data_IF_448729051792
#
_entry.id   IF_448729051792
#
_cell.length_a   1.000
_cell.length_b   1.000
_cell.length_c   1.000
_cell.angle_alpha   90.00
_cell.angle_beta   90.00
_cell.angle_gamma   90.00
#
_symmetry.space_group_name_H-M   'P 1'
#
loop_
_entity.id
_entity.type
_entity.pdbx_description
1 polymer ?
2 non-polymer ?
3 non-polymer ?
4 water ?
#
# COMPACT_ATOMS: atom_id res chain seq x y z
N UNK A 5 -10.10 27.49 19.30
CA UNK A 5 -9.95 27.01 20.70
C UNK A 5 -10.26 25.51 20.85
N UNK A 6 -10.31 24.81 19.72
CA UNK A 6 -10.59 23.37 19.74
C UNK A 6 -9.47 22.52 19.15
N UNK A 7 -8.63 21.93 20.02
CA UNK A 7 -7.50 21.07 19.68
C UNK A 7 -7.91 19.84 18.90
N UNK A 8 -7.01 19.39 18.02
CA UNK A 8 -7.26 18.22 17.20
C UNK A 8 -6.03 17.34 17.01
N UNK A 9 -6.24 16.03 16.88
CA UNK A 9 -5.19 15.03 16.68
C UNK A 9 -4.72 15.15 15.23
N UNK A 10 -5.57 15.74 14.40
CA UNK A 10 -5.31 15.91 12.99
C UNK A 10 -4.96 17.32 12.58
N UNK A 11 -4.29 17.39 11.44
CA UNK A 11 -3.91 18.65 10.83
C UNK A 11 -4.34 18.48 9.38
N UNK A 12 -5.23 19.35 8.91
CA UNK A 12 -5.71 19.29 7.54
C UNK A 12 -4.86 20.21 6.66
N UNK A 13 -4.56 19.75 5.44
CA UNK A 13 -3.76 20.53 4.52
C UNK A 13 -4.33 20.53 3.14
N UNK A 14 -4.03 21.61 2.43
CA UNK A 14 -4.39 21.72 1.04
C UNK A 14 -2.99 21.52 0.45
N UNK A 15 -2.91 20.93 -0.73
CA UNK A 15 -1.62 20.71 -1.35
C UNK A 15 -0.76 22.00 -1.35
N UNK A 16 -1.42 23.13 -1.63
CA UNK A 16 -0.73 24.42 -1.69
C UNK A 16 0.05 24.80 -0.44
N UNK A 17 -0.38 24.28 0.71
CA UNK A 17 0.31 24.58 1.96
C UNK A 17 1.30 23.45 2.26
N UNK A 18 0.85 22.21 2.02
CA UNK A 18 1.65 21.03 2.26
C UNK A 18 2.92 21.04 1.41
N UNK A 19 2.81 21.51 0.17
CA UNK A 19 3.95 21.55 -0.74
C UNK A 19 5.16 22.35 -0.21
N UNK A 20 4.92 23.25 0.74
CA UNK A 20 5.97 24.10 1.28
C UNK A 20 6.86 23.36 2.28
N UNK A 21 6.33 22.28 2.83
CA UNK A 21 7.07 21.48 3.82
C UNK A 21 8.15 20.59 3.19
N UNK A 22 8.34 20.75 1.89
CA UNK A 22 9.37 20.00 1.19
C UNK A 22 10.76 20.48 1.64
N UNK A 23 10.89 21.79 1.82
CA UNK A 23 12.15 22.40 2.22
C UNK A 23 13.23 22.12 1.17
N UNK A 24 14.42 21.70 1.62
CA UNK A 24 15.52 21.43 0.69
C UNK A 24 15.40 20.10 -0.05
N UNK A 25 14.63 19.16 0.52
CA UNK A 25 14.48 17.84 -0.08
C UNK A 25 14.68 17.75 -1.59
N UNK A 26 15.82 17.19 -2.02
CA UNK A 26 16.18 17.03 -3.43
C UNK A 26 15.22 16.07 -4.13
N UNK A 27 15.02 16.28 -5.42
CA UNK A 27 14.15 15.44 -6.22
C UNK A 27 15.07 14.45 -6.94
N UNK A 28 15.27 13.27 -6.35
CA UNK A 28 16.15 12.25 -6.91
C UNK A 28 15.45 11.26 -7.85
N UNK A 29 14.34 11.69 -8.46
CA UNK A 29 13.59 10.84 -9.37
C UNK A 29 13.38 11.53 -10.72
N UNK A 30 13.39 10.74 -11.79
CA UNK A 30 13.22 11.29 -13.14
C UNK A 30 11.83 11.07 -13.72
N UNK A 31 11.57 11.76 -14.82
CA UNK A 31 10.30 11.68 -15.54
C UNK A 31 10.16 10.27 -16.12
N UNK A 32 11.29 9.69 -16.53
CA UNK A 32 11.33 8.35 -17.10
C UNK A 32 10.95 7.36 -16.00
N UNK A 33 11.85 7.22 -15.04
CA UNK A 33 11.64 6.31 -13.91
C UNK A 33 10.24 6.44 -13.32
N UNK A 34 9.66 7.63 -13.38
CA UNK A 34 8.33 7.84 -12.84
C UNK A 34 7.26 7.06 -13.61
N UNK A 35 7.34 7.05 -14.94
CA UNK A 35 6.35 6.30 -15.71
C UNK A 35 6.62 4.81 -15.53
N UNK A 36 7.84 4.47 -15.13
CA UNK A 36 8.20 3.09 -14.90
C UNK A 36 7.68 2.59 -13.56
N UNK A 37 6.93 3.45 -12.88
CA UNK A 37 6.36 3.12 -11.57
C UNK A 37 4.88 3.49 -11.61
N UNK A 38 4.51 4.25 -12.62
CA UNK A 38 3.13 4.70 -12.77
C UNK A 38 2.22 3.48 -13.02
N UNK A 39 1.00 3.55 -12.51
CA UNK A 39 0.07 2.46 -12.70
C UNK A 39 -1.00 2.80 -13.72
N UNK A 40 -1.63 1.78 -14.27
CA UNK A 40 -2.70 1.98 -15.25
C UNK A 40 -3.78 2.91 -14.72
N UNK A 41 -3.85 4.11 -15.29
CA UNK A 41 -4.85 5.08 -14.88
C UNK A 41 -4.30 6.23 -14.07
N UNK A 42 -3.29 5.94 -13.24
CA UNK A 42 -2.65 6.93 -12.38
C UNK A 42 -1.90 8.00 -13.17
N UNK A 43 -2.40 9.24 -13.10
CA UNK A 43 -1.78 10.36 -13.79
C UNK A 43 -0.86 11.18 -12.90
N UNK A 44 0.08 10.51 -12.23
CA UNK A 44 1.02 11.20 -11.35
C UNK A 44 2.21 11.78 -12.13
N UNK A 45 2.38 13.10 -12.04
CA UNK A 45 3.48 13.78 -12.71
C UNK A 45 4.52 14.24 -11.69
N UNK A 46 5.73 14.55 -12.17
CA UNK A 46 6.81 15.00 -11.30
C UNK A 46 6.38 16.11 -10.34
N UNK A 47 5.48 16.98 -10.82
CA UNK A 47 5.02 18.08 -10.00
C UNK A 47 4.35 17.60 -8.72
N UNK A 48 3.54 16.55 -8.82
CA UNK A 48 2.85 16.00 -7.67
C UNK A 48 3.87 15.31 -6.76
N UNK A 49 4.90 14.75 -7.37
CA UNK A 49 5.94 14.07 -6.61
C UNK A 49 6.65 15.10 -5.73
N UNK A 50 6.95 16.26 -6.31
CA UNK A 50 7.63 17.33 -5.58
C UNK A 50 6.71 18.02 -4.57
N UNK A 51 5.46 18.22 -4.94
CA UNK A 51 4.51 18.89 -4.05
C UNK A 51 3.85 18.00 -3.01
N UNK A 52 3.61 16.74 -3.34
CA UNK A 52 2.97 15.83 -2.41
C UNK A 52 3.93 14.83 -1.76
N UNK A 53 4.58 14.02 -2.58
CA UNK A 53 5.49 12.99 -2.08
C UNK A 53 6.73 13.46 -1.36
N UNK A 54 7.49 14.37 -1.95
CA UNK A 54 8.70 14.82 -1.28
C UNK A 54 8.47 15.30 0.16
N UNK A 55 7.40 16.06 0.41
CA UNK A 55 7.24 16.47 1.81
C UNK A 55 7.03 15.22 2.68
N UNK A 56 6.27 14.27 2.14
CA UNK A 56 5.97 13.03 2.88
C UNK A 56 7.25 12.25 3.21
N UNK A 57 8.16 12.22 2.24
CA UNK A 57 9.42 11.50 2.39
C UNK A 57 10.23 12.15 3.49
N UNK A 58 10.21 13.48 3.51
CA UNK A 58 10.95 14.21 4.52
C UNK A 58 10.32 13.92 5.89
N UNK A 59 8.99 13.88 5.94
CA UNK A 59 8.33 13.60 7.21
C UNK A 59 8.72 12.21 7.72
N UNK A 60 8.71 11.24 6.81
CA UNK A 60 9.06 9.88 7.16
C UNK A 60 10.52 9.76 7.59
N UNK A 61 11.46 10.33 6.84
CA UNK A 61 12.84 10.20 7.24
C UNK A 61 13.19 10.88 8.54
N UNK A 62 12.36 11.82 8.96
CA UNK A 62 12.62 12.50 10.22
C UNK A 62 12.13 11.56 11.31
N UNK A 63 11.01 10.89 11.04
CA UNK A 63 10.41 9.94 11.98
C UNK A 63 11.23 8.66 12.21
N UNK A 64 11.80 8.11 11.15
CA UNK A 64 12.58 6.88 11.25
C UNK A 64 13.64 6.95 12.34
N UNK A 65 14.46 7.98 12.30
CA UNK A 65 15.51 8.15 13.31
C UNK A 65 14.93 8.06 14.72
N UNK A 66 14.01 8.95 15.05
CA UNK A 66 13.39 8.97 16.38
C UNK A 66 12.69 7.67 16.80
N UNK A 67 11.92 7.08 15.88
CA UNK A 67 11.18 5.85 16.17
C UNK A 67 12.14 4.73 16.52
N UNK A 68 13.29 4.69 15.86
CA UNK A 68 14.23 3.63 16.16
C UNK A 68 14.93 3.86 17.49
N UNK A 69 15.01 5.11 17.94
CA UNK A 69 15.63 5.40 19.24
C UNK A 69 14.67 4.93 20.34
N UNK A 70 13.38 5.01 20.02
CA UNK A 70 12.34 4.61 20.97
C UNK A 70 12.42 3.10 21.24
N UNK A 71 12.57 2.31 20.19
CA UNK A 71 12.68 0.86 20.35
C UNK A 71 13.98 0.54 21.11
N UNK A 72 15.04 1.27 20.77
CA UNK A 72 16.33 1.09 21.40
C UNK A 72 16.20 1.28 22.91
N UNK A 73 15.26 2.14 23.32
CA UNK A 73 15.05 2.39 24.74
C UNK A 73 14.58 1.10 25.41
N UNK A 74 13.60 0.45 24.78
CA UNK A 74 13.07 -0.79 25.32
C UNK A 74 14.17 -1.84 25.32
N UNK A 75 14.94 -1.90 24.24
CA UNK A 75 16.03 -2.86 24.17
C UNK A 75 16.98 -2.63 25.35
N UNK A 76 17.24 -1.36 25.65
CA UNK A 76 18.12 -1.02 26.75
C UNK A 76 17.49 -1.48 28.06
N UNK A 77 16.18 -1.41 28.16
CA UNK A 77 15.51 -1.85 29.39
C UNK A 77 15.72 -3.36 29.58
N UNK A 78 15.65 -4.10 28.49
CA UNK A 78 15.80 -5.53 28.54
C UNK A 78 17.24 -6.02 28.67
N UNK A 79 18.16 -5.10 28.96
CA UNK A 79 19.54 -5.50 29.10
C UNK A 79 20.07 -6.11 27.82
N UNK A 80 19.38 -5.84 26.73
CA UNK A 80 19.78 -6.37 25.44
C UNK A 80 20.69 -5.39 24.69
N UNK A 81 21.89 -5.85 24.28
CA UNK A 81 22.86 -5.03 23.56
C UNK A 81 22.35 -4.73 22.15
N UNK A 82 23.02 -3.81 21.46
CA UNK A 82 22.66 -3.48 20.09
C UNK A 82 23.79 -4.04 19.24
N UNK A 83 24.20 -5.26 19.60
CA UNK A 83 25.29 -6.00 18.96
C UNK A 83 25.38 -5.85 17.44
N UNK A 84 26.49 -6.33 16.88
CA UNK A 84 26.72 -6.25 15.44
C UNK A 84 26.45 -4.82 14.96
N UNK A 85 26.46 -4.59 13.63
CA UNK A 85 26.19 -3.19 13.23
C UNK A 85 24.80 -2.88 13.75
N UNK A 86 24.71 -2.00 14.75
CA UNK A 86 23.41 -1.66 15.30
C UNK A 86 22.37 -1.88 14.22
N UNK A 87 21.75 -3.06 14.25
CA UNK A 87 20.72 -3.41 13.28
C UNK A 87 19.46 -2.85 13.91
N UNK A 88 19.12 -1.59 13.58
CA UNK A 88 17.94 -0.93 14.12
C UNK A 88 16.65 -1.66 13.76
N UNK A 89 15.66 -1.55 14.63
CA UNK A 89 14.39 -2.16 14.38
C UNK A 89 13.83 -1.59 13.09
N UNK A 90 13.59 -2.45 12.09
CA UNK A 90 13.04 -1.99 10.81
C UNK A 90 11.82 -1.10 11.07
N UNK A 91 11.62 -0.11 10.21
CA UNK A 91 10.51 0.83 10.33
C UNK A 91 9.43 0.36 9.36
N UNK A 92 8.26 0.00 9.88
CA UNK A 92 7.20 -0.51 9.01
C UNK A 92 6.15 0.51 8.61
N UNK A 93 5.89 0.58 7.30
CA UNK A 93 4.90 1.51 6.77
C UNK A 93 3.79 0.74 6.09
N UNK A 94 2.56 1.03 6.46
CA UNK A 94 1.42 0.37 5.84
C UNK A 94 0.78 1.31 4.83
N UNK A 95 0.40 0.77 3.68
CA UNK A 95 -0.25 1.54 2.62
C UNK A 95 -1.52 0.83 2.26
N UNK A 96 -2.64 1.49 2.52
CA UNK A 96 -3.93 0.91 2.25
C UNK A 96 -4.82 1.80 1.42
N UNK A 97 -5.90 1.20 0.92
CA UNK A 97 -6.86 1.93 0.11
C UNK A 97 -7.66 0.92 -0.68
N UNK A 98 -8.69 1.41 -1.34
CA UNK A 98 -9.55 0.54 -2.13
C UNK A 98 -8.84 0.00 -3.36
N UNK A 99 -9.49 -0.99 -3.97
CA UNK A 99 -8.98 -1.56 -5.20
C UNK A 99 -9.16 -0.42 -6.19
N UNK A 100 -8.20 -0.22 -7.08
CA UNK A 100 -8.26 0.83 -8.10
C UNK A 100 -8.15 2.26 -7.57
N UNK A 101 -7.63 2.44 -6.36
CA UNK A 101 -7.50 3.79 -5.81
C UNK A 101 -6.14 4.42 -6.18
N UNK A 102 -5.15 3.59 -6.47
CA UNK A 102 -3.83 4.10 -6.82
C UNK A 102 -2.75 3.82 -5.78
N UNK A 103 -3.10 3.07 -4.73
CA UNK A 103 -2.17 2.74 -3.66
C UNK A 103 -0.94 1.97 -4.12
N UNK A 104 -1.11 1.16 -5.17
CA UNK A 104 0.00 0.39 -5.69
C UNK A 104 1.09 1.35 -6.18
N UNK A 105 0.66 2.39 -6.90
CA UNK A 105 1.55 3.41 -7.43
C UNK A 105 2.20 4.17 -6.28
N UNK A 106 1.35 4.67 -5.40
CA UNK A 106 1.80 5.42 -4.22
C UNK A 106 2.97 4.74 -3.53
N UNK A 107 2.81 3.46 -3.23
CA UNK A 107 3.83 2.70 -2.53
C UNK A 107 5.14 2.55 -3.33
N UNK A 108 5.02 2.29 -4.64
CA UNK A 108 6.21 2.16 -5.49
C UNK A 108 6.99 3.47 -5.49
N UNK A 109 6.26 4.58 -5.59
CA UNK A 109 6.86 5.91 -5.59
C UNK A 109 7.52 6.16 -4.24
N UNK A 110 6.77 5.94 -3.16
CA UNK A 110 7.32 6.14 -1.83
C UNK A 110 8.58 5.32 -1.63
N UNK A 111 8.57 4.08 -2.11
CA UNK A 111 9.77 3.25 -1.97
C UNK A 111 10.95 3.94 -2.65
N UNK A 112 10.73 4.37 -3.89
CA UNK A 112 11.79 5.01 -4.65
C UNK A 112 12.30 6.26 -3.91
N UNK A 113 11.41 7.19 -3.62
CA UNK A 113 11.80 8.41 -2.94
C UNK A 113 12.51 8.16 -1.61
N UNK A 114 11.96 7.23 -0.83
CA UNK A 114 12.50 6.89 0.46
C UNK A 114 13.87 6.21 0.34
N UNK A 115 14.05 5.45 -0.74
CA UNK A 115 15.31 4.74 -0.98
C UNK A 115 16.45 5.69 -1.35
N UNK A 116 16.13 6.70 -2.15
CA UNK A 116 17.14 7.65 -2.60
C UNK A 116 17.42 8.75 -1.58
N UNK A 117 18.07 8.36 -0.49
CA UNK A 117 18.45 9.30 0.54
C UNK A 117 19.96 9.17 0.60
N UNK A 118 20.64 10.21 1.08
CA UNK A 118 22.09 10.20 1.13
C UNK A 118 22.70 9.06 1.98
N UNK A 119 22.01 8.63 3.04
CA UNK A 119 22.54 7.54 3.86
C UNK A 119 22.13 6.18 3.28
N UNK A 120 21.58 6.22 2.08
CA UNK A 120 21.18 5.01 1.37
C UNK A 120 20.53 3.92 2.21
N UNK A 121 19.22 4.05 2.50
CA UNK A 121 18.57 3.03 3.30
C UNK A 121 18.09 1.86 2.45
N UNK A 122 17.86 0.74 3.12
CA UNK A 122 17.37 -0.46 2.49
C UNK A 122 15.86 -0.38 2.67
N UNK A 123 15.15 -0.16 1.56
CA UNK A 123 13.71 -0.02 1.58
C UNK A 123 13.04 -1.11 0.73
N UNK A 124 12.28 -1.99 1.37
CA UNK A 124 11.58 -3.05 0.67
C UNK A 124 10.08 -2.79 0.52
N UNK A 125 9.53 -3.33 -0.55
CA UNK A 125 8.11 -3.18 -0.80
C UNK A 125 7.49 -4.57 -0.91
N UNK A 126 6.41 -4.79 -0.17
CA UNK A 126 5.74 -6.08 -0.19
C UNK A 126 4.23 -5.87 -0.28
N UNK A 127 3.64 -6.38 -1.35
CA UNK A 127 2.19 -6.27 -1.52
C UNK A 127 1.60 -7.46 -0.78
N UNK A 128 0.51 -7.25 -0.06
CA UNK A 128 -0.11 -8.33 0.69
C UNK A 128 -0.88 -9.29 -0.21
N UNK A 129 -0.96 -8.99 -1.51
CA UNK A 129 -1.69 -9.87 -2.40
C UNK A 129 -0.99 -11.25 -2.48
N UNK A 130 0.26 -11.31 -2.03
CA UNK A 130 0.98 -12.57 -2.05
C UNK A 130 0.56 -13.45 -0.89
N UNK A 131 -0.20 -12.88 0.05
CA UNK A 131 -0.66 -13.64 1.18
C UNK A 131 -2.10 -14.09 1.00
N UNK A 132 -2.65 -13.84 -0.18
CA UNK A 132 -4.00 -14.31 -0.46
C UNK A 132 -3.82 -15.81 -0.57
N UNK A 133 -4.86 -16.57 -0.21
CA UNK A 133 -4.77 -18.02 -0.31
C UNK A 133 -4.85 -18.42 -1.77
N UNK A 134 -4.16 -19.50 -2.15
CA UNK A 134 -4.24 -19.90 -3.55
C UNK A 134 -5.73 -20.07 -3.83
N UNK A 135 -6.13 -19.91 -5.08
CA UNK A 135 -7.54 -20.03 -5.41
C UNK A 135 -8.16 -21.32 -4.88
N UNK A 136 -7.39 -22.41 -4.96
CA UNK A 136 -7.87 -23.71 -4.48
C UNK A 136 -8.42 -23.57 -3.07
N UNK A 137 -7.53 -23.32 -2.10
CA UNK A 137 -7.91 -23.16 -0.70
C UNK A 137 -8.96 -22.06 -0.54
N UNK A 138 -9.06 -21.20 -1.54
CA UNK A 138 -10.02 -20.10 -1.50
C UNK A 138 -11.43 -20.66 -1.65
N UNK A 139 -11.58 -21.75 -2.41
CA UNK A 139 -12.89 -22.33 -2.56
C UNK A 139 -13.16 -23.33 -1.45
N UNK A 140 -12.10 -23.95 -0.93
CA UNK A 140 -12.26 -24.89 0.17
C UNK A 140 -12.80 -24.09 1.36
N UNK A 141 -12.83 -22.78 1.22
CA UNK A 141 -13.34 -21.90 2.27
C UNK A 141 -14.55 -21.13 1.77
N UNK A 142 -14.98 -21.44 0.55
CA UNK A 142 -16.12 -20.77 -0.06
C UNK A 142 -15.88 -19.26 0.02
N UNK A 143 -14.76 -18.82 -0.52
CA UNK A 143 -14.41 -17.40 -0.50
C UNK A 143 -13.93 -16.81 -1.83
N UNK A 144 -14.14 -17.52 -2.93
CA UNK A 144 -13.72 -17.00 -4.22
C UNK A 144 -14.52 -15.76 -4.60
N UNK A 145 -15.70 -15.62 -4.00
CA UNK A 145 -16.55 -14.46 -4.27
C UNK A 145 -16.23 -13.31 -3.33
N UNK A 146 -15.35 -13.57 -2.37
CA UNK A 146 -14.93 -12.57 -1.38
C UNK A 146 -13.44 -12.29 -1.50
N UNK A 147 -12.86 -12.54 -2.67
CA UNK A 147 -11.43 -12.30 -2.85
C UNK A 147 -11.19 -10.81 -2.63
N UNK A 148 -10.30 -10.50 -1.70
CA UNK A 148 -10.03 -9.11 -1.40
C UNK A 148 -10.37 -8.84 0.04
N UNK A 149 -11.36 -9.56 0.55
CA UNK A 149 -11.78 -9.40 1.93
C UNK A 149 -10.71 -9.93 2.87
N UNK A 150 -10.68 -9.43 4.11
CA UNK A 150 -9.71 -9.84 5.12
C UNK A 150 -9.50 -11.34 5.17
N UNK A 151 -10.61 -12.06 5.21
CA UNK A 151 -10.63 -13.51 5.28
C UNK A 151 -9.87 -14.20 4.16
N UNK A 152 -9.88 -13.59 2.98
CA UNK A 152 -9.17 -14.16 1.83
C UNK A 152 -7.65 -14.19 1.97
N UNK A 153 -7.10 -13.49 2.96
CA UNK A 153 -5.65 -13.48 3.16
C UNK A 153 -5.26 -14.32 4.36
N UNK A 154 -4.05 -14.87 4.35
CA UNK A 154 -3.57 -15.67 5.47
C UNK A 154 -2.97 -14.69 6.47
N UNK A 155 -3.83 -14.15 7.32
CA UNK A 155 -3.44 -13.17 8.31
C UNK A 155 -2.44 -13.63 9.35
N UNK A 156 -2.43 -14.92 9.64
CA UNK A 156 -1.45 -15.43 10.60
C UNK A 156 -0.08 -15.40 9.91
N UNK A 157 -0.04 -15.83 8.66
CA UNK A 157 1.21 -15.84 7.90
C UNK A 157 1.73 -14.41 7.76
N UNK A 158 0.86 -13.53 7.29
CA UNK A 158 1.20 -12.12 7.13
C UNK A 158 1.75 -11.55 8.45
N UNK A 159 1.03 -11.78 9.55
CA UNK A 159 1.46 -11.26 10.85
C UNK A 159 2.83 -11.84 11.24
N UNK A 160 3.05 -13.13 10.96
CA UNK A 160 4.32 -13.78 11.28
C UNK A 160 5.43 -13.10 10.48
N UNK A 161 5.22 -13.02 9.17
CA UNK A 161 6.18 -12.41 8.28
C UNK A 161 6.62 -11.04 8.79
N UNK A 162 5.66 -10.13 8.97
CA UNK A 162 6.01 -8.80 9.45
C UNK A 162 6.63 -8.83 10.85
N UNK A 163 6.09 -9.67 11.74
CA UNK A 163 6.61 -9.80 13.11
C UNK A 163 8.04 -10.30 13.06
N UNK A 164 8.34 -11.17 12.11
CA UNK A 164 9.70 -11.70 12.01
C UNK A 164 10.69 -10.62 11.55
N UNK A 165 10.29 -9.87 10.54
CA UNK A 165 11.12 -8.80 10.00
C UNK A 165 11.37 -7.71 11.03
N UNK A 166 10.32 -7.26 11.70
CA UNK A 166 10.50 -6.20 12.70
C UNK A 166 11.21 -6.78 13.90
N UNK A 167 11.13 -8.10 14.06
CA UNK A 167 11.80 -8.80 15.16
C UNK A 167 13.32 -8.78 15.01
N UNK A 168 13.79 -8.60 13.78
CA UNK A 168 15.22 -8.54 13.58
C UNK A 168 15.79 -9.75 12.87
N UNK A 169 14.91 -10.55 12.29
CA UNK A 169 15.35 -11.75 11.60
C UNK A 169 16.30 -11.42 10.44
N UNK A 170 17.32 -12.25 10.26
CA UNK A 170 18.26 -12.07 9.17
C UNK A 170 17.51 -12.13 7.84
N UNK A 171 16.37 -12.83 7.83
CA UNK A 171 15.55 -12.92 6.62
C UNK A 171 14.20 -13.59 6.87
N UNK A 172 13.24 -13.31 6.01
CA UNK A 172 11.90 -13.85 6.10
C UNK A 172 11.40 -13.95 4.63
N UNK A 173 10.38 -14.79 4.42
CA UNK A 173 9.89 -15.05 3.07
C UNK A 173 8.40 -14.93 2.93
N UNK A 174 7.92 -14.46 1.81
CA UNK A 174 6.50 -14.32 1.55
C UNK A 174 6.21 -14.98 0.14
N UNK A 175 4.96 -15.40 -0.07
CA UNK A 175 4.62 -15.97 -1.36
C UNK A 175 4.58 -14.85 -2.38
N UNK A 176 4.28 -15.19 -3.62
CA UNK A 176 4.19 -14.21 -4.67
C UNK A 176 2.86 -14.42 -5.39
N UNK A 177 2.22 -13.34 -5.81
CA UNK A 177 0.94 -13.45 -6.49
C UNK A 177 0.99 -13.02 -7.95
N UNK A 178 0.24 -13.72 -8.79
CA UNK A 178 0.21 -13.41 -10.21
C UNK A 178 -1.14 -12.81 -10.58
N UNK A 179 -1.13 -11.53 -10.92
CA UNK A 179 -2.36 -10.84 -11.30
C UNK A 179 -2.93 -11.34 -12.62
N UNK A 180 -2.05 -11.76 -13.52
CA UNK A 180 -2.50 -12.28 -14.82
C UNK A 180 -3.19 -13.61 -14.60
N UNK A 181 -2.51 -14.51 -13.89
CA UNK A 181 -3.05 -15.82 -13.57
C UNK A 181 -4.12 -15.73 -12.49
N UNK A 182 -4.25 -14.57 -11.87
CA UNK A 182 -5.25 -14.36 -10.82
C UNK A 182 -5.07 -15.38 -9.70
N UNK A 183 -3.84 -15.77 -9.41
CA UNK A 183 -3.61 -16.77 -8.38
C UNK A 183 -2.17 -16.79 -7.91
N UNK A 184 -1.93 -17.43 -6.77
CA UNK A 184 -0.58 -17.52 -6.22
C UNK A 184 0.33 -18.35 -7.13
N UNK A 185 1.59 -17.92 -7.24
CA UNK A 185 2.58 -18.60 -8.06
C UNK A 185 3.27 -19.69 -7.24
N UNK A 186 3.06 -20.96 -7.62
CA UNK A 186 3.63 -22.13 -6.96
C UNK A 186 5.12 -22.03 -6.78
N UNK A 187 5.60 -22.35 -5.58
CA UNK A 187 7.01 -22.30 -5.30
C UNK A 187 7.62 -20.90 -5.37
N UNK A 188 6.87 -19.94 -5.89
CA UNK A 188 7.39 -18.58 -6.01
C UNK A 188 7.39 -17.89 -4.64
N UNK A 189 8.49 -17.19 -4.34
CA UNK A 189 8.62 -16.51 -3.07
C UNK A 189 9.31 -15.15 -3.16
N UNK A 190 9.10 -14.31 -2.15
CA UNK A 190 9.72 -13.00 -2.09
C UNK A 190 10.50 -12.93 -0.78
N UNK A 191 11.81 -12.71 -0.87
CA UNK A 191 12.63 -12.65 0.33
C UNK A 191 12.93 -11.23 0.79
N UNK A 192 12.85 -11.02 2.10
CA UNK A 192 13.12 -9.73 2.72
C UNK A 192 14.18 -9.94 3.80
N UNK A 193 15.32 -9.29 3.65
CA UNK A 193 16.41 -9.45 4.61
C UNK A 193 16.74 -8.18 5.39
N UNK A 194 16.31 -8.15 6.65
CA UNK A 194 16.52 -7.03 7.57
C UNK A 194 16.63 -5.61 6.98
N UNK A 195 15.53 -5.09 6.41
CA UNK A 195 15.43 -3.77 5.80
C UNK A 195 15.41 -2.68 6.85
N UNK A 196 15.80 -1.46 6.47
CA UNK A 196 15.76 -0.34 7.41
C UNK A 196 14.30 0.08 7.44
N UNK A 197 13.65 -0.07 6.28
CA UNK A 197 12.26 0.29 6.13
C UNK A 197 11.56 -0.71 5.26
N UNK A 198 10.41 -1.18 5.74
CA UNK A 198 9.60 -2.13 4.99
C UNK A 198 8.23 -1.51 4.78
N UNK A 199 7.76 -1.57 3.55
CA UNK A 199 6.47 -1.01 3.22
C UNK A 199 5.56 -2.15 2.83
N UNK A 200 4.39 -2.19 3.46
CA UNK A 200 3.43 -3.24 3.20
C UNK A 200 2.21 -2.62 2.56
N UNK A 201 1.94 -2.94 1.30
CA UNK A 201 0.78 -2.34 0.67
C UNK A 201 -0.31 -3.33 0.32
N UNK A 202 -1.54 -2.98 0.66
CA UNK A 202 -2.67 -3.83 0.39
C UNK A 202 -4.00 -3.29 0.90
N UNK A 203 -5.08 -3.95 0.49
CA UNK A 203 -6.45 -3.60 0.86
C UNK A 203 -6.77 -3.47 2.34
N UNK A 204 -6.64 -4.58 3.06
CA UNK A 204 -7.00 -4.63 4.47
C UNK A 204 -5.84 -4.61 5.45
N UNK A 205 -4.71 -4.12 4.98
CA UNK A 205 -3.51 -4.08 5.80
C UNK A 205 -3.66 -3.27 7.08
N UNK A 206 -4.61 -2.37 7.13
CA UNK A 206 -4.81 -1.55 8.32
C UNK A 206 -5.91 -2.12 9.22
N UNK A 207 -6.49 -3.21 8.78
CA UNK A 207 -7.55 -3.84 9.55
C UNK A 207 -7.10 -4.12 10.98
N UNK A 208 -8.05 -4.07 11.89
CA UNK A 208 -7.80 -4.33 13.29
C UNK A 208 -8.49 -5.64 13.67
N UNK A 209 -8.33 -6.10 14.92
CA UNK A 209 -8.98 -7.34 15.33
C UNK A 209 -8.79 -7.67 16.80
N UNK A 210 -9.36 -8.79 17.28
CA UNK A 210 -9.26 -9.24 18.68
C UNK A 210 -7.81 -9.44 19.07
N UNK A 211 -7.02 -9.94 18.12
CA UNK A 211 -5.59 -10.17 18.34
C UNK A 211 -4.75 -9.11 17.65
N UNK A 212 -3.49 -9.04 18.04
CA UNK A 212 -2.56 -8.11 17.46
C UNK A 212 -2.45 -8.52 16.01
N UNK A 213 -2.41 -7.54 15.12
CA UNK A 213 -2.30 -7.77 13.68
C UNK A 213 -1.18 -6.87 13.14
N UNK A 214 -0.91 -6.95 11.83
CA UNK A 214 0.17 -6.13 11.27
C UNK A 214 -0.05 -4.63 11.45
N UNK A 215 -1.30 -4.19 11.49
CA UNK A 215 -1.59 -2.78 11.66
C UNK A 215 -0.95 -2.32 12.96
N UNK A 216 -0.91 -3.20 13.95
CA UNK A 216 -0.32 -2.89 15.26
C UNK A 216 1.20 -2.79 15.23
N UNK A 217 1.80 -3.16 14.11
CA UNK A 217 3.25 -3.11 13.97
C UNK A 217 3.72 -1.95 13.09
N UNK A 218 2.77 -1.24 12.50
CA UNK A 218 3.12 -0.12 11.64
C UNK A 218 3.65 1.06 12.44
N UNK A 219 4.72 1.66 11.93
CA UNK A 219 5.30 2.84 12.58
C UNK A 219 4.77 4.09 11.90
N UNK A 220 4.09 3.86 10.78
CA UNK A 220 3.48 4.91 9.97
C UNK A 220 2.50 4.22 9.05
N UNK A 221 1.40 4.90 8.71
CA UNK A 221 0.42 4.33 7.81
C UNK A 221 -0.13 5.35 6.84
N UNK A 222 -0.28 4.91 5.58
CA UNK A 222 -0.77 5.72 4.48
C UNK A 222 -2.11 5.20 3.95
N UNK A 223 -3.10 6.08 3.84
CA UNK A 223 -4.41 5.66 3.31
C UNK A 223 -4.71 6.47 2.07
N UNK A 224 -4.95 5.80 0.95
CA UNK A 224 -5.25 6.49 -0.30
C UNK A 224 -6.77 6.56 -0.45
N UNK A 225 -7.29 7.78 -0.26
CA UNK A 225 -8.71 8.05 -0.28
C UNK A 225 -9.17 8.68 -1.59
N UNK A 226 -10.45 8.47 -1.90
CA UNK A 226 -11.10 9.03 -3.09
C UNK A 226 -12.62 8.94 -2.89
N UNK A 227 -13.39 9.75 -3.61
CA UNK A 227 -14.85 9.71 -3.49
C UNK A 227 -15.20 8.29 -3.92
N UNK A 228 -15.94 7.58 -3.07
CA UNK A 228 -16.29 6.20 -3.38
C UNK A 228 -16.79 6.06 -4.81
N UNK A 229 -17.69 6.96 -5.19
CA UNK A 229 -18.27 6.96 -6.52
C UNK A 229 -17.20 7.20 -7.60
N UNK A 230 -16.22 8.05 -7.30
CA UNK A 230 -15.16 8.32 -8.27
C UNK A 230 -14.31 7.08 -8.53
N UNK A 231 -14.07 6.29 -7.49
CA UNK A 231 -13.25 5.09 -7.64
C UNK A 231 -13.96 4.06 -8.51
N UNK A 232 -15.29 4.00 -8.40
CA UNK A 232 -16.06 3.07 -9.20
C UNK A 232 -15.72 3.28 -10.67
N UNK A 233 -15.74 4.54 -11.09
CA UNK A 233 -15.43 4.86 -12.49
C UNK A 233 -14.01 4.48 -12.85
N UNK A 234 -13.06 4.78 -11.96
CA UNK A 234 -11.66 4.44 -12.20
C UNK A 234 -11.54 2.94 -12.45
N UNK A 235 -12.28 2.18 -11.65
CA UNK A 235 -12.27 0.73 -11.73
C UNK A 235 -12.76 0.25 -13.09
N UNK A 236 -13.91 0.78 -13.50
CA UNK A 236 -14.51 0.44 -14.77
C UNK A 236 -13.60 0.84 -15.92
N UNK A 237 -13.24 2.13 -15.99
CA UNK A 237 -12.36 2.61 -17.04
C UNK A 237 -11.16 1.70 -17.15
N UNK A 238 -10.60 1.32 -16.01
CA UNK A 238 -9.43 0.44 -16.02
C UNK A 238 -9.84 -0.93 -16.56
N UNK A 239 -11.07 -1.34 -16.26
CA UNK A 239 -11.61 -2.61 -16.72
C UNK A 239 -11.54 -2.57 -18.25
N UNK A 240 -12.34 -1.68 -18.85
CA UNK A 240 -12.40 -1.49 -20.30
C UNK A 240 -11.00 -1.37 -20.88
N UNK A 241 -10.21 -0.46 -20.30
CA UNK A 241 -8.86 -0.23 -20.75
C UNK A 241 -8.09 -1.54 -20.80
N UNK A 242 -8.19 -2.32 -19.73
CA UNK A 242 -7.49 -3.58 -19.64
C UNK A 242 -7.93 -4.60 -20.69
N UNK A 243 -9.13 -4.42 -21.24
CA UNK A 243 -9.63 -5.34 -22.26
C UNK A 243 -8.53 -5.42 -23.31
N UNK A 244 -8.16 -4.25 -23.83
CA UNK A 244 -7.13 -4.12 -24.85
C UNK A 244 -5.74 -4.09 -24.20
N UNK A 245 -5.64 -4.66 -23.00
CA UNK A 245 -4.36 -4.66 -22.29
C UNK A 245 -3.99 -6.03 -21.72
N UNK A 246 -3.95 -6.11 -20.39
CA UNK A 246 -3.59 -7.32 -19.69
C UNK A 246 -4.43 -8.52 -20.11
N UNK A 247 -5.74 -8.33 -20.12
CA UNK A 247 -6.66 -9.40 -20.50
C UNK A 247 -6.21 -10.02 -21.82
N UNK A 248 -6.28 -9.22 -22.89
CA UNK A 248 -5.89 -9.66 -24.23
C UNK A 248 -5.13 -10.97 -24.21
N UNK A 249 -4.02 -10.99 -23.45
CA UNK A 249 -3.21 -12.18 -23.33
C UNK A 249 -4.14 -13.35 -22.94
N UNK A 250 -4.17 -14.41 -23.76
CA UNK A 250 -5.01 -15.57 -23.49
C UNK A 250 -4.76 -16.24 -22.13
N UNK A 251 -3.58 -15.98 -21.56
CA UNK A 251 -3.22 -16.56 -20.25
C UNK A 251 -3.91 -15.80 -19.13
N UNK A 252 -4.67 -14.78 -19.52
CA UNK A 252 -5.41 -13.97 -18.57
C UNK A 252 -6.56 -14.79 -18.01
N UNK A 253 -6.58 -14.93 -16.70
CA UNK A 253 -7.63 -15.68 -16.03
C UNK A 253 -8.96 -14.98 -16.33
N UNK A 254 -8.90 -13.91 -17.12
CA UNK A 254 -10.09 -13.15 -17.48
C UNK A 254 -10.14 -12.77 -18.96
N UNK A 255 -9.44 -13.51 -19.80
CA UNK A 255 -9.43 -13.22 -21.23
C UNK A 255 -10.85 -13.13 -21.78
N UNK A 256 -11.75 -13.93 -21.22
CA UNK A 256 -13.14 -13.95 -21.66
C UNK A 256 -13.80 -12.57 -21.64
N UNK A 257 -13.08 -11.57 -21.17
CA UNK A 257 -13.59 -10.21 -21.09
C UNK A 257 -13.16 -9.34 -22.27
N UNK A 258 -11.97 -9.59 -22.79
CA UNK A 258 -11.45 -8.81 -23.91
C UNK A 258 -12.48 -8.61 -25.02
N UNK A 259 -13.26 -9.64 -25.31
CA UNK A 259 -14.26 -9.57 -26.37
C UNK A 259 -15.48 -8.69 -26.04
N UNK A 260 -15.62 -8.30 -24.78
CA UNK A 260 -16.74 -7.46 -24.36
C UNK A 260 -16.72 -6.11 -25.09
N UNK A 261 -17.90 -5.53 -25.24
CA UNK A 261 -18.03 -4.24 -25.89
C UNK A 261 -18.15 -3.22 -24.79
N UNK A 262 -17.78 -1.98 -25.08
CA UNK A 262 -17.85 -0.91 -24.08
C UNK A 262 -19.01 -1.13 -23.13
N UNK A 263 -20.21 -1.24 -23.68
CA UNK A 263 -21.40 -1.45 -22.85
C UNK A 263 -21.28 -2.69 -21.97
N UNK A 264 -21.30 -3.87 -22.59
CA UNK A 264 -21.20 -5.13 -21.86
C UNK A 264 -20.27 -5.03 -20.66
N UNK A 265 -18.98 -4.78 -20.93
CA UNK A 265 -17.97 -4.66 -19.90
C UNK A 265 -18.41 -3.74 -18.76
N UNK A 266 -18.64 -2.48 -19.08
CA UNK A 266 -19.09 -1.50 -18.10
C UNK A 266 -20.20 -2.08 -17.21
N UNK A 267 -21.05 -2.91 -17.83
CA UNK A 267 -22.16 -3.54 -17.14
C UNK A 267 -21.63 -4.64 -16.21
N UNK A 268 -20.68 -5.42 -16.71
CA UNK A 268 -20.09 -6.50 -15.95
C UNK A 268 -19.32 -5.92 -14.78
N UNK A 269 -18.41 -5.01 -15.08
CA UNK A 269 -17.58 -4.34 -14.07
C UNK A 269 -18.44 -3.72 -12.96
N UNK A 270 -19.33 -2.80 -13.34
CA UNK A 270 -20.19 -2.15 -12.35
C UNK A 270 -20.82 -3.14 -11.38
N UNK A 271 -21.25 -4.30 -11.90
CA UNK A 271 -21.86 -5.32 -11.05
C UNK A 271 -20.85 -5.92 -10.08
N UNK A 272 -19.67 -6.26 -10.58
CA UNK A 272 -18.60 -6.83 -9.75
C UNK A 272 -18.32 -5.86 -8.61
N UNK A 273 -18.20 -4.59 -8.97
CA UNK A 273 -17.94 -3.54 -8.01
C UNK A 273 -19.00 -3.55 -6.93
N UNK A 274 -20.26 -3.56 -7.36
CA UNK A 274 -21.41 -3.55 -6.46
C UNK A 274 -21.49 -4.79 -5.56
N UNK A 275 -20.99 -5.92 -6.04
CA UNK A 275 -21.07 -7.16 -5.28
C UNK A 275 -19.82 -7.56 -4.50
N UNK A 276 -18.66 -7.02 -4.87
CA UNK A 276 -17.43 -7.40 -4.18
C UNK A 276 -16.56 -6.26 -3.66
N UNK A 277 -16.07 -5.40 -4.55
CA UNK A 277 -15.19 -4.32 -4.13
C UNK A 277 -15.80 -3.21 -3.31
N UNK A 278 -16.98 -2.75 -3.70
CA UNK A 278 -17.62 -1.69 -2.93
C UNK A 278 -17.92 -2.12 -1.50
N UNK A 279 -18.47 -3.34 -1.31
CA UNK A 279 -18.80 -3.86 0.03
C UNK A 279 -17.57 -3.98 0.91
N UNK A 280 -16.53 -4.60 0.37
CA UNK A 280 -15.28 -4.76 1.10
C UNK A 280 -14.77 -3.38 1.48
N UNK A 281 -14.77 -2.49 0.50
CA UNK A 281 -14.33 -1.12 0.70
C UNK A 281 -15.07 -0.48 1.87
N UNK A 282 -16.39 -0.49 1.80
CA UNK A 282 -17.22 0.11 2.82
C UNK A 282 -17.17 -0.60 4.18
N UNK A 283 -17.24 -1.91 4.16
CA UNK A 283 -17.24 -2.69 5.38
C UNK A 283 -15.89 -2.79 6.08
N UNK A 284 -14.83 -3.01 5.31
CA UNK A 284 -13.52 -3.19 5.92
C UNK A 284 -12.43 -2.11 5.78
N UNK A 285 -12.31 -1.50 4.59
CA UNK A 285 -11.28 -0.48 4.39
C UNK A 285 -11.57 0.91 4.98
N UNK A 286 -12.63 1.57 4.51
CA UNK A 286 -12.99 2.89 5.03
C UNK A 286 -12.83 3.03 6.56
N UNK A 287 -13.40 2.08 7.32
CA UNK A 287 -13.31 2.08 8.78
C UNK A 287 -11.92 2.33 9.39
N UNK A 288 -10.88 2.07 8.62
CA UNK A 288 -9.51 2.25 9.10
C UNK A 288 -8.96 3.65 8.85
N UNK A 289 -9.58 4.36 7.92
CA UNK A 289 -9.10 5.69 7.58
C UNK A 289 -8.80 6.63 8.76
N UNK A 290 -9.69 6.71 9.76
CA UNK A 290 -9.45 7.60 10.90
C UNK A 290 -8.13 7.41 11.67
N UNK A 291 -7.58 6.20 11.65
CA UNK A 291 -6.37 5.95 12.39
C UNK A 291 -5.10 6.03 11.57
N UNK A 292 -5.25 6.16 10.24
CA UNK A 292 -4.10 6.26 9.35
C UNK A 292 -3.27 7.50 9.69
N UNK A 293 -1.96 7.36 9.66
CA UNK A 293 -1.09 8.49 9.99
C UNK A 293 -1.28 9.61 8.98
N UNK A 294 -1.38 9.22 7.72
CA UNK A 294 -1.55 10.21 6.69
C UNK A 294 -2.53 9.78 5.62
N UNK A 295 -3.50 10.66 5.37
CA UNK A 295 -4.48 10.41 4.34
C UNK A 295 -4.23 11.30 3.11
N UNK A 296 -4.13 10.66 1.96
CA UNK A 296 -3.92 11.29 0.67
C UNK A 296 -5.30 11.34 0.00
N UNK A 297 -5.84 12.54 -0.16
CA UNK A 297 -7.17 12.69 -0.76
C UNK A 297 -7.09 13.06 -2.24
N UNK A 298 -7.54 12.15 -3.09
CA UNK A 298 -7.50 12.36 -4.54
C UNK A 298 -8.82 12.86 -5.12
N UNK A 299 -8.71 13.71 -6.14
CA UNK A 299 -9.91 14.23 -6.82
C UNK A 299 -10.22 13.26 -7.94
N UNK A 300 -11.40 13.41 -8.53
CA UNK A 300 -11.85 12.55 -9.63
C UNK A 300 -10.83 12.44 -10.75
N UNK A 301 -9.88 13.35 -10.80
CA UNK A 301 -8.87 13.36 -11.84
C UNK A 301 -7.55 12.74 -11.37
N UNK A 302 -7.62 11.98 -10.28
CA UNK A 302 -6.47 11.29 -9.71
C UNK A 302 -5.45 12.18 -9.00
N UNK A 303 -5.66 13.49 -9.05
CA UNK A 303 -4.73 14.42 -8.42
C UNK A 303 -4.95 14.52 -6.91
N UNK A 304 -3.88 14.35 -6.15
CA UNK A 304 -3.95 14.46 -4.69
C UNK A 304 -3.76 15.94 -4.41
N UNK A 305 -4.81 16.61 -3.94
CA UNK A 305 -4.75 18.05 -3.66
C UNK A 305 -5.11 18.38 -2.23
N UNK A 306 -5.25 17.36 -1.41
CA UNK A 306 -5.65 17.57 -0.04
C UNK A 306 -5.08 16.42 0.82
N UNK A 307 -4.80 16.70 2.09
CA UNK A 307 -4.26 15.69 2.99
C UNK A 307 -4.67 15.90 4.44
N UNK A 308 -4.60 14.84 5.21
CA UNK A 308 -4.93 14.89 6.62
C UNK A 308 -3.83 14.12 7.35
N UNK A 309 -3.09 14.82 8.18
CA UNK A 309 -2.00 14.19 8.93
C UNK A 309 -2.38 14.02 10.39
N UNK A 310 -1.93 12.92 10.99
CA UNK A 310 -2.18 12.67 12.41
C UNK A 310 -0.93 13.15 13.13
N UNK A 311 -1.01 14.27 13.83
CA UNK A 311 0.16 14.73 14.57
C UNK A 311 0.08 14.12 15.97
N UNK A 312 -1.05 13.49 16.26
CA UNK A 312 -1.31 12.84 17.54
C UNK A 312 -2.11 11.55 17.31
X LIG B 1 -6.86 -9.26 -13.15
X LIG B 1 -5.73 -8.60 -13.30
X LIG B 1 -4.87 -8.90 -14.29
X LIG B 1 -3.75 -8.25 -14.47
X LIG B 1 -3.40 -7.25 -13.66
X LIG B 1 -4.20 -6.88 -12.65
X LIG B 1 -5.39 -7.55 -12.43
X LIG B 1 -5.99 -7.00 -11.38
X LIG B 1 -5.21 -6.02 -10.95
X LIG B 1 -4.12 -5.93 -11.72
X LIG B 1 -3.00 -4.97 -11.55
X LIG B 1 -2.22 -5.21 -10.36
X LIG B 1 -3.52 -3.53 -11.46
X LIG B 1 -3.31 -2.85 -12.71
X LIG B 1 -2.64 -2.94 -10.35
X LIG B 1 -1.38 -2.56 -10.90
X LIG B 1 -1.05 -1.01 -11.20
X LIG B 1 0.25 -1.02 -12.14
X LIG B 1 -0.61 -0.33 -9.80
X LIG B 1 -2.20 -0.30 -11.82
X LIG B 1 -2.51 -4.15 -9.42
X LIG B 1 -3.79 -4.49 -8.67
X LIG B 1 -4.19 -3.49 -7.74
X LIG B 1 -5.70 -3.45 -7.19
X LIG B 1 -6.50 -4.45 -7.94
X LIG B 1 -6.13 -2.04 -7.25
X LIG B 1 -5.60 -3.90 -5.65
X LIG B 1 -4.86 -5.23 -5.15
X LIG B 1 -4.44 -5.03 -3.74
X LIG B 1 -3.82 -5.59 -6.14
X LIG B 1 -6.02 -6.36 -5.16
X LIG B 1 -6.71 -6.62 -6.39
X LIG B 1 -7.71 -7.77 -6.24
X LIG B 1 -8.60 -7.52 -5.02
X LIG B 1 -6.94 -9.08 -6.06
X LIG B 1 -8.56 -7.80 -7.51
X LIG B 1 -7.71 -8.10 -8.64
X LIG B 1 -9.69 -8.84 -7.45
X LIG B 1 -9.57 -9.95 -7.96
X LIG B 1 -10.77 -8.42 -6.79
X LIG B 1 -11.97 -9.25 -6.63
X LIG B 1 -13.18 -8.48 -7.18
X LIG B 1 -12.89 -7.98 -8.59
X LIG B 1 -12.42 -6.85 -8.78
X LIG B 1 -13.13 -8.84 -9.58
X LIG B 1 -12.90 -8.51 -10.99
X LIG B 1 -11.54 -9.07 -11.42
X LIG B 1 -11.11 -8.62 -13.15
X LIG B 1 -10.91 -6.59 -13.08
X LIG B 1 -9.15 -6.26 -12.72
X LIG B 1 -8.93 -4.90 -12.05
X LIG B 1 -9.64 -4.88 -10.80
X LIG C 1 -16.37 4.89 7.63
X LIG C 1 -15.64 3.70 7.88
X LIG C 1 -15.74 6.03 8.41
X LIG C 1 -14.36 6.19 8.02
X LIG C 1 -16.54 7.33 8.18
X LIG C 1 -15.90 8.45 8.85
X LIG D 1 0.27 3.95 12.21
X LIG D 1 0.75 2.62 12.38
X LIG D 1 -0.02 4.56 13.56
X LIG D 1 1.19 4.57 14.33
X LIG D 1 -0.53 5.99 13.38
X LIG D 1 -0.80 6.58 14.65
#
# INVERSE_FOLDING_TARGET
MSRLSEPSPYVEFDRRQWRALRMSTPLALTEEELVGLRGLGEQIDLLEVEEVYLPLARLIHLQVAARQRLFAATAEFLGEPQQNPDRPVPFIIGVAGSVAVGKSTTARVLQALLARWDHHPRVDLVTTDGFLYPNAELQRRNLMHRKGFPESYNRRALMRFVTSVKSGSDYACAPVYSHLHYDIIPGAEQVVRHPDILILEGLNVLQTGPTLMVSDLFDFSLYVDARIEDIEQWYVSRFLAMRTTAFADPESHFHHYAAFSDSQAVVAAREIWRTINRPNLVENILPTRPRATLVLRKDADHSINRLRLRKL
COK N6A C6A N1A C2A N3A C4A C5A N7A C8A N9A C1B O4B C2B O2B C3B O3B P3B O8A O9A O7A C4B C5B O5B P1A O1A O2A O3A P2A O4A O5A O6A CCP CBP CDP CEP CAP OAP C9P O9P N8P C7P C6P C5P O5P N4P C3P C2P S1P S49 C50 C51 O52
GOL C1 O1 C2 O2 C3 O3
GOL C1 O1 C2 O2 C3 O3
#
